data_IF_762678083051
#
_entry.id   IF_762678083051
#
_cell.length_a   1.000
_cell.length_b   1.000
_cell.length_c   1.000
_cell.angle_alpha   90.00
_cell.angle_beta   90.00
_cell.angle_gamma   90.00
#
_symmetry.space_group_name_H-M   'P 1'
#
loop_
_entity.id
_entity.type
_entity.pdbx_description
1 polymer ?
#
# COMPACT_ATOMS: atom_id res chain seq x y z
N UNK A 1 -3.15 -20.65 -29.18
CA UNK A 1 -3.03 -21.00 -27.75
C UNK A 1 -3.48 -19.45 -26.93
N UNK A 2 -4.70 -19.14 -26.55
CA UNK A 2 -5.35 -17.99 -26.27
C UNK A 2 -5.18 -18.09 -24.23
N UNK A 3 -4.17 -16.81 -24.25
CA UNK A 3 -4.36 -16.96 -22.69
C UNK A 3 -5.51 -16.52 -22.04
N UNK A 4 -5.13 -17.53 -21.04
CA UNK A 4 -6.61 -17.17 -20.06
C UNK A 4 -6.86 -16.10 -19.32
N UNK A 5 -5.85 -14.92 -19.25
CA UNK A 5 -6.17 -13.39 -19.13
C UNK A 5 -6.99 -12.96 -20.37
N UNK A 6 -6.86 -12.97 -21.28
CA UNK A 6 -7.50 -12.95 -22.61
C UNK A 6 -8.57 -13.41 -22.75
N UNK A 7 -9.15 -14.22 -22.36
CA UNK A 7 -10.40 -15.24 -22.00
C UNK A 7 -10.90 -15.11 -21.13
N UNK A 8 -10.79 -14.69 -19.94
CA UNK A 8 -11.24 -13.68 -18.73
C UNK A 8 -11.56 -12.47 -18.78
N UNK A 9 -10.66 -11.83 -19.89
CA UNK A 9 -10.30 -10.03 -19.71
C UNK A 9 -10.23 -9.79 -18.41
N UNK A 10 -9.03 -10.53 -17.62
CA UNK A 10 -8.74 -10.15 -16.46
C UNK A 10 -6.87 -9.68 -16.76
N UNK A 11 -6.31 -8.84 -16.09
CA UNK A 11 -4.91 -8.35 -16.19
C UNK A 11 -3.93 -9.27 -16.27
N UNK A 12 -4.14 -10.19 -14.89
CA UNK A 12 -3.40 -11.39 -14.55
C UNK A 12 -3.83 -12.82 -13.78
N UNK A 13 -3.95 -13.78 -14.39
CA UNK A 13 -4.00 -15.22 -13.94
C UNK A 13 -2.84 -16.33 -13.90
N UNK A 14 -3.05 -16.65 -12.39
CA UNK A 14 -2.39 -17.38 -11.40
C UNK A 14 -3.13 -18.95 -11.39
N UNK A 15 -2.47 -20.10 -11.67
CA UNK A 15 -2.79 -21.33 -12.09
C UNK A 15 -2.22 -21.98 -12.01
N UNK A 16 -2.51 -23.33 -11.73
CA UNK A 16 -1.36 -24.44 -11.91
C UNK A 16 -1.65 -25.15 -13.07
N UNK A 17 -0.70 -25.81 -14.12
CA UNK A 17 -0.22 -26.02 -14.76
C UNK A 17 -1.00 -27.74 -14.99
N UNK A 18 -1.97 -27.66 -16.22
CA UNK A 18 -2.49 -28.79 -16.09
C UNK A 18 -1.17 -30.27 -16.34
N UNK A 19 -1.58 -31.00 -15.22
CA UNK A 19 -1.08 -32.53 -14.90
C UNK A 19 0.88 -31.88 -14.49
N UNK A 20 0.30 -30.92 -13.68
CA UNK A 20 2.02 -30.85 -13.47
C UNK A 20 1.43 -29.71 -11.82
N UNK A 21 2.59 -30.48 -11.11
CA UNK A 21 2.83 -29.04 -9.83
C UNK A 21 3.49 -28.13 -10.19
N UNK A 22 3.81 -27.56 -11.18
CA UNK A 22 3.89 -25.96 -11.90
C UNK A 22 2.79 -25.08 -11.55
N UNK A 23 2.98 -24.12 -11.12
CA UNK A 23 2.77 -22.41 -10.30
C UNK A 23 2.93 -21.69 -11.71
N UNK A 24 1.95 -21.26 -12.41
CA UNK A 24 2.25 -20.10 -13.46
C UNK A 24 1.35 -18.98 -13.10
N UNK A 25 2.38 -17.42 -13.86
CA UNK A 25 1.39 -16.71 -14.12
C UNK A 25 1.45 -16.41 -15.02
N UNK A 26 0.36 -15.67 -15.76
CA UNK A 26 0.31 -15.28 -16.92
C UNK A 26 -0.36 -13.24 -16.63
N UNK A 27 0.57 -12.85 -17.92
CA UNK A 27 0.27 -11.08 -17.67
C UNK A 27 0.74 -10.33 -18.57
N UNK A 28 -0.33 -9.65 -18.97
CA UNK A 28 0.24 -8.51 -19.66
C UNK A 28 0.97 -7.11 -20.07
N UNK A 29 0.49 -6.90 -18.53
CA UNK A 29 1.35 -5.65 -18.05
C UNK A 29 2.97 -5.29 -17.78
N UNK A 30 3.70 -4.84 -18.39
CA UNK A 30 4.89 -5.12 -17.08
C UNK A 30 4.93 -4.75 -16.02
N UNK A 31 4.53 -3.84 -15.38
CA UNK A 31 4.34 -3.51 -13.96
C UNK A 31 3.61 -4.55 -13.52
N UNK A 32 2.70 -5.34 -13.97
CA UNK A 32 2.38 -6.95 -13.49
C UNK A 32 3.91 -7.83 -13.23
N UNK A 33 4.18 -7.80 -14.00
CA UNK A 33 5.75 -8.67 -13.99
C UNK A 33 6.84 -8.26 -13.06
N UNK A 34 6.95 -7.02 -12.44
CA UNK A 34 7.57 -6.46 -11.75
C UNK A 34 7.00 -7.18 -9.75
N UNK A 35 5.40 -7.73 -9.67
CA UNK A 35 5.32 -7.49 -8.80
C UNK A 35 5.62 -8.93 -8.68
N UNK A 36 4.92 -9.95 -9.45
CA UNK A 36 5.34 -11.30 -9.61
C UNK A 36 6.45 -11.57 -9.43
N UNK A 37 7.56 -11.23 -9.82
CA UNK A 37 9.23 -11.30 -9.45
C UNK A 37 9.44 -10.74 -7.94
N UNK A 38 8.73 -10.61 -7.38
CA UNK A 38 9.03 -9.87 -6.27
C UNK A 38 8.61 -11.00 -5.47
N UNK A 39 7.43 -11.57 -5.74
CA UNK A 39 6.81 -12.91 -4.76
C UNK A 39 7.73 -13.68 -5.53
N UNK A 40 8.72 -13.71 -5.83
CA UNK A 40 9.48 -15.19 -6.43
C UNK A 40 8.90 -16.22 -7.14
N UNK A 41 8.29 -15.60 -8.28
CA UNK A 41 8.18 -15.55 -9.88
C UNK A 41 9.24 -16.00 -10.34
N UNK A 42 9.84 -16.79 -11.09
CA UNK A 42 10.89 -16.47 -12.39
C UNK A 42 10.22 -16.57 -13.33
N UNK A 43 10.49 -15.40 -14.70
CA UNK A 43 10.33 -15.03 -15.69
C UNK A 43 10.95 -15.70 -16.51
N UNK A 44 9.67 -16.49 -17.58
CA UNK A 44 10.22 -17.34 -18.23
C UNK A 44 9.44 -16.85 -19.97
N UNK A 45 10.59 -17.17 -21.00
CA UNK A 45 10.19 -16.93 -22.32
C UNK A 45 10.52 -17.87 -23.32
N UNK A 46 9.40 -18.03 -24.27
CA UNK A 46 10.12 -18.80 -25.29
C UNK A 46 9.74 -17.71 -26.68
N UNK A 47 10.47 -18.03 -27.74
CA UNK A 47 10.44 -17.46 -28.67
C UNK A 47 8.88 -17.85 -29.76
N UNK A 48 8.66 -17.20 -30.37
CA UNK A 48 8.63 -15.25 -30.28
C UNK A 48 8.22 -14.68 -29.68
N UNK A 49 7.19 -14.42 -28.77
CA UNK A 49 6.56 -13.56 -27.91
C UNK A 49 5.54 -14.05 -26.79
N UNK A 50 6.01 -15.70 -26.09
CA UNK A 50 5.12 -15.85 -25.06
C UNK A 50 6.27 -16.10 -23.95
N UNK A 51 5.87 -15.36 -22.77
CA UNK A 51 6.12 -14.44 -21.42
C UNK A 51 5.27 -14.95 -20.26
N UNK A 52 5.51 -15.79 -19.28
CA UNK A 52 5.12 -16.16 -18.16
C UNK A 52 5.82 -15.97 -17.53
N UNK A 53 5.04 -16.39 -16.09
CA UNK A 53 6.08 -16.35 -14.63
C UNK A 53 5.51 -17.58 -14.19
N UNK A 54 6.70 -18.26 -13.96
CA UNK A 54 6.19 -19.68 -12.60
C UNK A 54 7.07 -19.18 -11.60
N UNK A 55 6.57 -20.24 -10.71
CA UNK A 55 7.27 -20.89 -8.99
C UNK A 55 8.60 -21.61 -9.66
N UNK A 56 9.53 -21.42 -8.63
CA UNK A 56 10.60 -22.19 -9.13
C UNK A 56 10.40 -23.73 -8.70
N UNK A 57 10.49 -24.69 -8.83
CA UNK A 57 10.63 -25.97 -8.67
C UNK A 57 11.04 -26.50 -7.21
N UNK A 58 10.43 -27.30 -6.99
CA UNK A 58 10.84 -27.98 -5.08
C UNK A 58 9.84 -27.34 -3.93
N UNK A 59 9.53 -25.82 -4.69
CA UNK A 59 8.83 -25.49 -3.34
C UNK A 59 7.56 -26.22 -2.81
N UNK A 60 7.51 -26.30 -1.14
CA UNK A 60 6.08 -26.91 -0.88
C UNK A 60 4.94 -26.59 -1.43
N UNK A 61 4.11 -27.02 -1.20
CA UNK A 61 2.69 -26.72 -1.44
C UNK A 61 2.21 -25.70 -1.31
N UNK A 62 2.51 -25.50 0.56
CA UNK A 62 1.95 -24.30 1.14
C UNK A 62 2.88 -23.17 0.58
N UNK A 63 4.15 -23.46 0.29
CA UNK A 63 4.73 -22.05 -0.01
C UNK A 63 4.21 -21.73 -1.34
N UNK A 64 4.13 -22.16 -2.29
CA UNK A 64 3.21 -22.21 -3.69
C UNK A 64 1.74 -21.53 -2.98
N UNK A 65 0.89 -21.65 -2.32
CA UNK A 65 -0.51 -21.27 -2.04
C UNK A 65 0.10 -19.98 -1.07
N UNK A 66 1.38 -19.79 -0.48
CA UNK A 66 1.44 -18.44 -0.10
C UNK A 66 2.24 -17.46 -0.57
N UNK A 67 2.91 -17.89 -1.53
CA UNK A 67 3.28 -16.89 -3.02
C UNK A 67 2.37 -16.95 -4.04
N UNK A 68 1.41 -17.72 -4.61
CA UNK A 68 0.39 -17.27 -5.06
C UNK A 68 -0.37 -16.48 -4.96
N UNK A 69 -1.15 -16.37 -3.68
CA UNK A 69 -2.17 -15.73 -3.18
C UNK A 69 -1.34 -14.71 -2.68
N UNK A 70 0.16 -14.14 -2.47
CA UNK A 70 0.73 -12.98 -2.43
C UNK A 70 0.94 -12.23 -3.46
N UNK A 71 1.07 -12.78 -4.83
CA UNK A 71 0.98 -12.43 -5.70
C UNK A 71 -0.31 -11.42 -6.07
N UNK A 72 -1.30 -12.83 -6.40
CA UNK A 72 -2.61 -11.97 -6.28
C UNK A 72 -2.94 -11.04 -5.64
N UNK A 73 -2.85 -11.08 -4.26
CA UNK A 73 -2.84 -10.16 -3.70
C UNK A 73 -2.91 -8.70 -3.29
N UNK A 74 -1.07 -8.52 -3.53
CA UNK A 74 -0.60 -7.24 -4.49
C UNK A 74 -0.60 -6.86 -5.95
N UNK A 75 -1.10 -7.76 -6.46
CA UNK A 75 -1.56 -7.52 -8.06
C UNK A 75 -3.15 -6.79 -7.98
N UNK A 76 -3.65 -6.83 -7.21
CA UNK A 76 -5.07 -6.17 -6.87
C UNK A 76 -4.75 -5.23 -5.69
N UNK A 77 -3.51 -4.98 -5.20
CA UNK A 77 -3.26 -3.89 -4.09
C UNK A 77 -2.86 -2.97 -5.17
N UNK A 78 -2.59 -2.85 -6.36
CA UNK A 78 -2.27 -2.26 -7.28
C UNK A 78 -2.91 -1.77 -8.19
N UNK A 79 -4.52 -2.37 -8.39
CA UNK A 79 -5.22 -2.37 -8.98
C UNK A 79 -5.78 -2.61 -10.18
N UNK A 80 -4.76 -4.01 -10.57
CA UNK A 80 -4.98 -5.35 -11.36
C UNK A 80 -6.12 -5.57 -11.31
N UNK A 81 -6.72 -6.26 -12.33
CA UNK A 81 -7.79 -7.47 -12.27
C UNK A 81 -6.76 -8.49 -12.28
N UNK A 82 -6.44 -9.18 -11.31
CA UNK A 82 -5.71 -10.05 -11.20
C UNK A 82 -6.44 -11.57 -10.16
N UNK A 83 -6.65 -12.51 -11.18
CA UNK A 83 -7.72 -13.98 -10.07
C UNK A 83 -6.43 -14.93 -10.08
N UNK A 84 -6.67 -15.60 -9.41
CA UNK A 84 -6.05 -16.88 -8.75
C UNK A 84 -6.73 -18.16 -8.65
N UNK A 85 -6.23 -18.88 -9.00
CA UNK A 85 -7.12 -20.69 -9.00
C UNK A 85 -7.15 -20.72 -7.34
N UNK A 86 -8.38 -21.28 -7.24
CA UNK A 86 -9.26 -21.48 -5.91
C UNK A 86 -8.56 -22.41 -4.97
N UNK A 87 -7.72 -23.04 -5.50
CA UNK A 87 -6.82 -24.72 -5.11
C UNK A 87 -5.50 -23.78 -5.03
N UNK A 88 -5.07 -22.41 -4.88
CA UNK A 88 -4.04 -21.91 -5.02
C UNK A 88 -3.61 -20.57 -3.67
N UNK A 89 -5.33 -20.59 -3.07
CA UNK A 89 -5.44 -19.91 -2.22
C UNK A 89 -4.93 -19.85 -0.80
N UNK A 90 -4.50 -19.55 -0.02
CA UNK A 90 -4.32 -19.44 1.16
C UNK A 90 -4.73 -18.49 2.30
N UNK A 91 -5.75 -18.49 3.13
CA UNK A 91 -6.35 -17.45 4.11
C UNK A 91 -5.07 -16.64 4.70
N UNK A 92 -4.46 -17.57 5.25
CA UNK A 92 -3.13 -16.94 5.95
C UNK A 92 -2.47 -15.88 5.49
N UNK A 93 -1.68 -16.52 4.36
CA UNK A 93 -1.54 -15.29 3.19
C UNK A 93 -2.04 -14.73 2.88
N UNK A 94 -3.95 -14.83 2.81
CA UNK A 94 -4.84 -13.67 2.69
C UNK A 94 -4.47 -12.18 3.84
N UNK A 95 -4.21 -13.01 5.02
CA UNK A 95 -4.10 -12.02 6.32
C UNK A 95 -2.86 -11.44 6.38
N UNK A 96 -1.72 -12.19 6.13
CA UNK A 96 -0.37 -11.62 6.25
C UNK A 96 -0.15 -10.41 5.02
N UNK A 97 -1.22 -10.53 3.97
CA UNK A 97 -0.43 -9.94 2.69
C UNK A 97 -1.36 -8.47 3.28
N UNK A 98 -2.74 -8.71 3.92
CA UNK A 98 -3.46 -7.36 4.33
C UNK A 98 -2.80 -6.95 5.45
N UNK A 99 -1.94 -7.74 6.27
CA UNK A 99 -1.50 -7.03 7.47
C UNK A 99 0.05 -5.99 6.64
N UNK A 100 0.58 -6.76 5.70
CA UNK A 100 1.42 -6.04 4.94
C UNK A 100 1.17 -4.60 4.22
N UNK A 101 0.04 -5.02 3.54
CA UNK A 101 -0.23 -3.46 2.88
C UNK A 101 -0.74 -2.86 3.70
N UNK A 102 -1.46 -2.14 4.75
CA UNK A 102 -1.59 -1.94 5.96
C UNK A 102 -1.09 -1.26 6.50
N UNK A 103 0.25 -1.90 7.01
CA UNK A 103 1.71 -1.69 7.28
C UNK A 103 2.69 -0.27 6.25
N UNK A 104 2.78 -0.76 4.89
CA UNK A 104 3.07 0.07 4.23
C UNK A 104 2.05 1.25 3.43
N UNK A 105 0.71 1.36 4.15
CA UNK A 105 0.17 2.43 3.95
C UNK A 105 0.18 3.56 4.51
N UNK A 106 0.47 2.77 5.94
CA UNK A 106 0.95 3.80 7.66
C UNK A 106 2.07 4.39 7.48
N UNK A 107 3.22 3.73 7.39
CA UNK A 107 4.24 3.79 6.72
C UNK A 107 4.91 4.87 5.98
N UNK A 108 4.12 4.71 4.98
CA UNK A 108 4.18 5.75 3.64
C UNK A 108 3.12 7.16 3.95
N UNK A 109 2.27 7.30 4.94
CA UNK A 109 1.71 8.39 5.21
C UNK A 109 2.70 8.96 6.16
N UNK A 110 3.54 8.75 7.23
CA UNK A 110 4.85 9.11 7.98
C UNK A 110 5.59 9.24 7.29
N UNK A 111 6.44 9.60 5.71
CA UNK A 111 6.88 9.82 4.80
C UNK A 111 6.49 11.01 4.07
N UNK A 112 5.21 10.96 3.54
CA UNK A 112 4.45 12.20 3.29
C UNK A 112 3.93 13.39 4.11
N UNK A 113 4.25 13.39 5.61
CA UNK A 113 3.77 14.23 6.35
C UNK A 113 4.99 14.97 7.42
N UNK A 114 5.83 15.75 6.90
CA UNK A 114 6.15 16.96 7.04
C UNK A 114 5.11 18.14 6.98
N UNK A 115 4.78 18.54 8.43
CA UNK A 115 4.13 19.51 8.62
C UNK A 115 5.69 20.44 9.16
N UNK A 116 6.02 21.09 8.64
CA UNK A 116 7.57 21.93 8.75
C UNK A 116 5.97 23.32 9.60
N UNK A 117 5.59 22.82 10.64
CA UNK A 117 5.15 24.15 11.87
C UNK A 117 5.95 24.48 12.65
N UNK A 118 6.76 25.59 11.80
CA UNK A 118 7.87 26.53 12.04
C UNK A 118 7.15 26.96 13.75
N UNK A 119 7.72 27.23 14.66
CA UNK A 119 7.41 27.56 15.83
C UNK A 119 7.39 29.07 15.80
N UNK A 120 6.29 29.69 15.02
CA UNK A 120 5.94 31.57 15.63
C UNK A 120 6.23 31.82 17.05
N UNK A 121 7.28 32.40 16.65
CA UNK A 121 7.70 33.10 17.64
C UNK A 121 6.94 34.13 18.28
N UNK A 122 6.86 34.39 19.87
CA UNK A 122 5.78 35.19 20.52
C UNK A 122 6.33 36.68 20.25
N UNK A 123 5.62 37.76 19.74
CA UNK A 123 5.50 39.02 20.24
C UNK A 123 6.36 39.41 21.21
N UNK A 124 7.76 39.93 21.28
CA UNK A 124 8.33 40.43 22.13
C UNK A 124 7.47 41.21 22.96
N UNK A 125 7.43 41.84 24.23
CA UNK A 125 6.41 42.68 25.20
C UNK A 125 7.94 43.26 25.05
N UNK A 126 7.15 44.71 25.07
CA UNK A 126 8.48 46.06 25.46
C UNK A 126 8.16 46.34 26.84
N UNK A 127 9.00 46.17 28.05
CA UNK A 127 9.03 46.21 29.23
C UNK A 127 9.01 47.82 29.19
N UNK A 128 7.89 48.93 29.77
CA UNK A 128 8.89 49.97 30.26
C UNK A 128 8.10 49.94 31.71
N UNK A 129 8.82 49.96 32.77
CA UNK A 129 9.10 50.94 34.09
C UNK A 129 8.62 51.88 34.46
N UNK A 130 7.08 51.97 35.56
CA UNK A 130 6.65 52.59 36.29
C UNK A 130 7.74 54.03 36.81
N UNK A 131 7.13 54.96 37.15
CA UNK A 131 6.95 55.41 38.66
C UNK A 131 5.44 56.20 38.86
N UNK A 132 5.34 56.22 40.14
CA UNK A 132 3.99 57.43 40.61
C UNK A 132 2.59 57.52 40.72
N UNK A 133 2.31 57.09 41.55
CA UNK A 133 1.12 58.34 42.03
C UNK A 133 0.92 59.70 42.90
N UNK A 134 0.36 60.41 43.40
CA UNK A 134 -0.94 59.70 43.56
C UNK A 134 -1.92 61.34 43.64
N UNK A 135 -2.96 60.81 43.98
CA UNK A 135 -4.38 61.30 44.35
C UNK A 135 -5.55 61.58 44.44
N UNK A 136 -6.32 61.16 44.86
CA UNK A 136 -8.09 60.72 45.17
C UNK A 136 -8.75 62.52 45.38
N UNK A 137 -10.10 62.86 45.35
CA UNK A 137 -11.19 61.49 45.32
C UNK A 137 -12.40 62.51 45.03
N UNK A 138 -13.37 61.52 44.46
CA UNK A 138 -14.82 62.05 44.27
C UNK A 138 -15.29 62.04 43.28
N UNK A 139 -16.47 62.10 42.89
CA UNK A 139 -17.98 62.14 43.57
C UNK A 139 -19.27 61.00 43.15
N UNK A 140 -19.89 60.68 44.04
CA UNK A 140 -21.53 60.26 43.77
C UNK A 140 -22.13 60.32 42.25
N UNK A 141 -23.08 59.49 41.67
CA UNK A 141 -24.05 59.01 41.30
C UNK A 141 -24.92 60.04 40.59
N UNK A 142 -25.78 59.37 39.60
CA UNK A 142 -26.73 59.90 38.92
C UNK A 142 -27.74 58.56 38.16
N UNK A 143 -28.60 58.22 38.49
CA UNK A 143 -30.24 57.48 38.50
C UNK A 143 -30.32 58.00 36.88
N UNK A 144 -31.20 57.25 36.24
CA UNK A 144 -32.10 57.14 35.07
C UNK A 144 -31.96 56.31 33.99
N UNK A 145 -33.03 56.03 33.69
CA UNK A 145 -34.62 55.61 34.06
C UNK A 145 -34.89 54.63 33.57
#
# INVERSE_FOLDING_TARGET
MSFLHEEYGTDAEIYRKPFSSEVIADCGDPSAHEVLAACGFVKQTVPPHYVWHQLPEGLSEEEQKRSATRAACLLRARGFDANVAEDLVSEEAVAAVREEVRRRRISGAATSSSPTAGPVAPPARPDTTAPASPAVPSTYAHRGR
#
